data_IF_314224397887
#
_entry.id   IF_314224397887
#
_cell.length_a   1.000
_cell.length_b   1.000
_cell.length_c   1.000
_cell.angle_alpha   90.00
_cell.angle_beta   90.00
_cell.angle_gamma   90.00
#
_symmetry.space_group_name_H-M   'P 1'
#
loop_
_entity.id
_entity.type
_entity.pdbx_description
1 polymer ?
#
# COMPACT_ATOMS: atom_id res chain seq x y z
N UNK A 1 -20.52 -16.74 -30.80
CA UNK A 1 -20.32 -15.64 -29.55
C UNK A 1 -21.19 -16.36 -28.82
N UNK A 2 -20.87 -16.29 -27.83
CA UNK A 2 -21.25 -16.60 -26.37
C UNK A 2 -21.05 -15.04 -25.78
N UNK A 3 -21.58 -14.71 -24.59
CA UNK A 3 -21.38 -13.02 -23.83
C UNK A 3 -20.19 -13.49 -23.27
N UNK A 4 -19.69 -14.36 -22.92
CA UNK A 4 -18.10 -14.23 -22.74
C UNK A 4 -17.23 -13.69 -23.84
N UNK A 5 -17.63 -13.65 -24.92
CA UNK A 5 -16.55 -13.50 -25.93
C UNK A 5 -16.47 -12.00 -26.21
N UNK A 6 -17.74 -11.58 -26.02
CA UNK A 6 -17.44 -9.77 -25.59
C UNK A 6 -16.84 -9.30 -24.42
N UNK A 7 -16.44 -9.94 -23.41
CA UNK A 7 -15.67 -9.53 -22.26
C UNK A 7 -14.93 -9.65 -21.87
N UNK A 8 -14.13 -11.12 -23.15
CA UNK A 8 -12.94 -11.32 -22.82
C UNK A 8 -12.11 -10.19 -23.34
N UNK A 9 -11.04 -9.59 -22.72
CA UNK A 9 -10.04 -8.79 -23.63
C UNK A 9 -9.47 -9.45 -24.84
N UNK A 10 -9.04 -8.81 -26.16
CA UNK A 10 -8.38 -9.36 -26.77
C UNK A 10 -7.19 -10.04 -26.58
N UNK A 11 -6.05 -9.35 -26.50
CA UNK A 11 -5.40 -10.03 -25.72
C UNK A 11 -4.39 -9.38 -24.43
N UNK A 12 -3.49 -10.35 -23.50
CA UNK A 12 -2.63 -9.69 -22.70
C UNK A 12 -1.16 -9.74 -23.09
N UNK A 13 -0.98 -8.31 -22.66
CA UNK A 13 1.25 -8.25 -23.30
C UNK A 13 1.48 -7.53 -21.53
N UNK A 14 2.75 -8.26 -21.14
CA UNK A 14 2.78 -7.83 -19.69
C UNK A 14 4.73 -7.99 -20.19
N UNK A 15 5.40 -8.02 -21.26
CA UNK A 15 6.53 -7.83 -21.27
C UNK A 15 7.45 -6.78 -20.93
N UNK A 16 6.52 -5.52 -20.86
CA UNK A 16 6.95 -4.49 -20.48
C UNK A 16 7.46 -4.23 -18.85
N UNK A 17 8.14 -3.73 -18.25
CA UNK A 17 8.54 -3.67 -17.31
C UNK A 17 7.45 -3.08 -15.84
N UNK A 18 7.47 -1.78 -16.48
CA UNK A 18 6.26 -0.78 -15.92
C UNK A 18 4.88 -0.62 -15.91
N UNK A 19 4.75 -1.62 -16.91
CA UNK A 19 3.03 -1.37 -17.26
C UNK A 19 2.41 -2.59 -18.20
N UNK A 20 1.68 -2.82 -18.54
CA UNK A 20 0.86 -3.94 -19.43
C UNK A 20 -0.11 -3.49 -20.45
N UNK A 21 -0.51 -4.14 -21.12
CA UNK A 21 -1.31 -3.97 -22.36
C UNK A 21 -2.69 -5.14 -21.68
N UNK A 22 -3.98 -4.49 -22.13
CA UNK A 22 -5.38 -5.07 -22.06
C UNK A 22 -5.72 -4.93 -23.41
N UNK A 23 -6.03 -5.72 -23.98
CA UNK A 23 -5.90 -5.44 -25.72
C UNK A 23 -5.80 -4.46 -26.31
N UNK A 24 -6.34 -3.04 -26.59
CA UNK A 24 -6.10 -1.65 -26.92
C UNK A 24 -5.93 -0.64 -26.27
N UNK A 25 -5.81 -1.04 -24.24
CA UNK A 25 -5.78 -0.34 -23.37
C UNK A 25 -4.99 -0.71 -22.54
N UNK A 26 -3.80 0.60 -22.27
CA UNK A 26 -2.55 0.55 -21.49
C UNK A 26 -2.78 0.28 -19.98
N UNK A 27 -2.15 -0.75 -19.37
CA UNK A 27 -2.71 -0.52 -17.70
C UNK A 27 -1.15 -0.80 -17.27
N UNK A 28 -1.35 -0.29 -16.35
CA UNK A 28 -0.18 -0.35 -14.83
C UNK A 28 -0.59 -0.65 -13.47
N UNK A 29 -0.25 -1.61 -13.13
CA UNK A 29 -0.36 -2.14 -11.88
C UNK A 29 0.99 -1.74 -10.39
N UNK A 30 0.36 -0.69 -9.03
CA UNK A 30 0.90 0.06 -8.43
C UNK A 30 0.72 -0.77 -7.25
N UNK A 31 1.74 -0.39 -5.90
CA UNK A 31 1.16 -0.17 -4.66
C UNK A 31 1.43 1.17 -3.56
N UNK A 32 0.29 1.14 -2.79
CA UNK A 32 0.76 2.66 -1.73
C UNK A 32 1.51 2.11 -0.66
N UNK A 33 2.65 2.67 -0.81
CA UNK A 33 3.85 2.35 0.37
C UNK A 33 2.95 3.55 1.46
N UNK A 34 2.83 2.97 2.46
CA UNK A 34 2.43 4.18 3.61
C UNK A 34 3.19 4.57 4.15
N UNK A 35 3.66 5.44 4.65
CA UNK A 35 4.62 5.96 5.47
C UNK A 35 4.74 6.61 6.68
N UNK A 36 3.27 7.46 6.62
CA UNK A 36 2.45 7.50 7.67
C UNK A 36 1.89 6.65 9.22
N UNK A 37 2.12 7.02 10.37
CA UNK A 37 1.73 6.09 11.53
C UNK A 37 0.45 6.58 11.86
N UNK A 38 -0.49 7.48 11.05
CA UNK A 38 -1.54 7.53 11.17
C UNK A 38 -2.15 7.89 9.48
N UNK A 39 -3.50 7.15 9.05
CA UNK A 39 -3.88 7.47 7.75
C UNK A 39 -4.96 8.35 7.76
N UNK A 40 -5.55 8.95 7.10
CA UNK A 40 -6.47 10.27 6.47
C UNK A 40 -7.79 9.06 6.18
N UNK A 41 -9.12 8.90 6.22
CA UNK A 41 -9.91 8.48 5.66
C UNK A 41 -10.38 8.85 4.48
N UNK A 42 -9.99 10.33 3.86
CA UNK A 42 -10.08 10.88 2.77
C UNK A 42 -8.95 10.70 1.96
N UNK A 43 -8.08 10.02 2.24
CA UNK A 43 -7.17 9.47 1.02
C UNK A 43 -7.42 8.57 -0.10
N UNK A 44 -8.59 7.34 0.59
CA UNK A 44 -9.07 6.70 -0.34
C UNK A 44 -10.14 7.32 -0.95
N UNK A 45 -11.08 8.24 -0.38
CA UNK A 45 -12.00 8.98 -1.13
C UNK A 45 -10.98 9.91 -2.42
N UNK A 46 -10.45 11.09 -2.57
CA UNK A 46 -9.16 11.56 -2.83
C UNK A 46 -8.82 10.62 -4.49
N UNK A 47 -8.48 9.11 -4.35
CA UNK A 47 -7.82 8.73 -5.48
C UNK A 47 -9.33 8.11 -6.16
N UNK A 48 -10.71 8.23 -5.16
CA UNK A 48 -11.88 7.24 -6.36
C UNK A 48 -12.43 7.99 -6.73
N UNK A 49 -12.15 9.46 -6.30
CA UNK A 49 -12.88 10.86 -7.32
C UNK A 49 -12.43 11.18 -8.20
N UNK A 50 -10.97 10.84 -8.64
CA UNK A 50 -9.87 11.04 -9.67
C UNK A 50 -11.08 10.61 -11.23
N UNK A 51 -11.28 11.84 -11.98
CA UNK A 51 -11.65 11.17 -13.53
C UNK A 51 -10.41 10.91 -14.13
N UNK A 52 -10.42 9.02 -14.04
CA UNK A 52 -9.54 8.40 -14.12
C UNK A 52 -9.94 7.00 -14.00
N UNK A 53 -9.75 5.75 -15.32
CA UNK A 53 -10.12 4.10 -14.93
C UNK A 53 -9.12 3.89 -13.90
N UNK A 54 -9.35 3.67 -13.24
CA UNK A 54 -8.62 2.86 -11.70
C UNK A 54 -9.43 2.00 -11.19
N UNK A 55 -8.77 0.84 -10.51
CA UNK A 55 -9.72 -0.18 -9.49
C UNK A 55 -8.31 -0.13 -8.50
N UNK A 56 -9.02 -0.03 -7.01
CA UNK A 56 -8.22 -0.09 -6.23
C UNK A 56 -8.55 -1.42 -5.42
N UNK A 57 -7.65 -2.01 -5.11
CA UNK A 57 -8.19 -3.35 -4.36
C UNK A 57 -6.77 -3.65 -2.95
N UNK A 58 -7.36 -4.03 -1.75
CA UNK A 58 -7.10 -4.23 -0.40
C UNK A 58 -7.11 -5.22 0.08
N UNK A 59 -5.84 -5.93 -0.17
CA UNK A 59 -6.05 -7.82 0.56
C UNK A 59 -5.82 -7.73 2.50
N UNK A 60 -6.65 -7.96 2.86
CA UNK A 60 -6.46 -7.53 4.23
C UNK A 60 -6.33 -9.08 4.58
N UNK A 61 -5.54 -9.05 5.83
CA UNK A 61 -4.99 -10.70 6.48
C UNK A 61 -4.97 -10.43 7.33
N UNK A 62 -5.44 -10.82 8.75
CA UNK A 62 -5.43 -11.28 10.28
C UNK A 62 -4.40 -12.00 10.50
N UNK A 63 -3.64 -11.51 11.81
CA UNK A 63 -2.38 -11.77 12.26
C UNK A 63 -2.84 -12.46 13.33
N UNK A 64 -2.01 -13.37 13.97
CA UNK A 64 -2.74 -14.40 15.15
C UNK A 64 -1.82 -13.25 16.01
N UNK A 65 -2.58 -13.00 17.32
CA UNK A 65 -2.07 -11.76 18.31
C UNK A 65 -0.50 -12.53 18.87
N UNK A 66 0.19 -13.37 19.21
CA UNK A 66 0.78 -13.84 20.09
C UNK A 66 2.19 -14.04 18.32
N UNK A 67 1.74 -14.36 17.14
CA UNK A 67 2.50 -14.04 16.36
C UNK A 67 2.75 -12.31 16.29
N UNK A 68 1.90 -11.48 16.51
CA UNK A 68 1.84 -10.22 16.16
C UNK A 68 2.74 -9.40 16.90
N UNK A 69 2.39 -9.87 18.74
CA UNK A 69 3.25 -9.17 19.70
C UNK A 69 4.75 -9.63 19.27
N UNK A 70 5.15 -10.92 19.05
CA UNK A 70 6.28 -11.60 18.60
C UNK A 70 7.09 -10.86 17.62
N UNK A 71 6.33 -10.52 16.56
CA UNK A 71 7.11 -9.53 15.66
C UNK A 71 7.03 -8.17 15.50
N UNK A 72 6.54 -7.74 16.71
CA UNK A 72 6.76 -5.78 16.95
C UNK A 72 7.90 -6.03 17.50
N UNK A 73 8.01 -6.99 18.75
CA UNK A 73 8.69 -7.13 20.11
C UNK A 73 10.63 -7.44 19.07
N UNK A 74 10.29 -8.25 18.04
CA UNK A 74 11.31 -8.63 16.99
C UNK A 74 12.02 -7.32 16.02
N UNK A 75 10.79 -6.35 15.77
CA UNK A 75 11.12 -5.10 14.73
C UNK A 75 11.91 -4.41 15.66
N UNK A 76 11.46 -3.79 16.92
CA UNK A 76 11.75 -3.06 18.22
C UNK A 76 13.49 -3.38 18.47
N UNK A 77 13.80 -4.64 18.74
CA UNK A 77 14.83 -5.25 18.84
C UNK A 77 16.05 -4.64 17.90
N UNK A 78 15.30 -5.00 16.62
CA UNK A 78 16.60 -4.79 15.38
C UNK A 78 16.26 -3.05 15.08
N UNK A 79 15.57 -2.43 15.64
CA UNK A 79 15.55 -0.75 15.75
C UNK A 79 16.82 -0.56 17.12
N UNK A 80 16.76 -1.30 17.69
CA UNK A 80 17.73 -0.80 18.66
C UNK A 80 18.89 -1.49 18.48
N UNK A 81 19.43 -2.48 17.57
CA UNK A 81 20.86 -2.33 17.65
C UNK A 81 21.06 -1.25 15.80
N UNK A 82 20.23 -0.86 15.23
CA UNK A 82 20.61 -0.14 14.47
C UNK A 82 20.61 1.23 14.85
N UNK A 83 20.01 1.94 16.10
CA UNK A 83 20.43 2.67 17.46
C UNK A 83 21.68 2.88 18.04
N UNK A 84 22.17 1.44 18.53
CA UNK A 84 23.51 0.94 18.63
C UNK A 84 24.32 1.41 17.89
N UNK A 85 24.35 0.75 16.34
CA UNK A 85 25.08 1.04 15.34
C UNK A 85 25.85 2.30 14.79
N UNK A 86 24.75 3.11 14.79
CA UNK A 86 24.44 4.61 14.26
C UNK A 86 25.25 5.45 15.67
N UNK A 87 25.63 5.24 16.91
CA UNK A 87 25.63 5.88 18.00
C UNK A 87 27.22 5.75 17.85
N UNK A 88 27.70 4.29 17.51
CA UNK A 88 28.87 4.16 17.35
C UNK A 88 29.65 4.38 16.02
N UNK A 89 29.02 4.76 14.75
CA UNK A 89 29.59 5.57 13.89
C UNK A 89 30.08 6.96 14.34
N UNK A 90 28.78 7.50 15.00
CA UNK A 90 28.63 8.70 15.31
C UNK A 90 29.92 9.36 16.30
N UNK A 91 30.82 8.04 17.47
CA UNK A 91 31.26 7.79 18.61
C UNK A 91 32.74 8.10 17.80
N UNK A 92 32.50 7.16 16.62
CA UNK A 92 33.74 7.39 15.55
C UNK A 92 34.06 8.64 15.05
N UNK A 93 32.72 9.05 13.96
CA UNK A 93 32.91 10.05 13.68
C UNK A 93 33.34 11.96 14.33
N UNK A 94 33.47 11.56 16.19
CA UNK A 94 33.57 12.53 16.40
C UNK A 94 32.40 13.67 16.55
N UNK A 95 30.99 13.24 15.99
CA UNK A 95 29.82 13.72 16.37
C UNK A 95 28.99 13.22 17.57
N UNK A 96 27.92 13.92 18.49
CA UNK A 96 27.19 13.84 18.90
C UNK A 96 26.75 12.62 19.10
N UNK A 97 26.65 11.03 19.81
CA UNK A 97 25.91 9.90 20.24
C UNK A 97 24.58 9.98 20.33
N UNK A 98 24.28 11.04 20.71
CA UNK A 98 23.09 11.14 20.79
C UNK A 98 21.88 11.96 20.03
N UNK A 99 22.49 12.42 18.95
CA UNK A 99 22.16 12.96 17.85
C UNK A 99 22.43 11.77 16.83
N UNK A 100 20.73 10.92 16.90
CA UNK A 100 19.95 9.53 16.10
C UNK A 100 19.31 10.60 14.96
N UNK A 101 19.33 9.91 13.96
CA UNK A 101 18.62 9.57 12.39
C UNK A 101 17.03 10.07 13.06
N UNK A 102 16.11 11.08 12.45
CA UNK A 102 15.22 11.72 12.90
C UNK A 102 14.32 10.25 12.50
N UNK A 103 14.22 9.61 11.07
CA UNK A 103 13.32 8.38 11.02
C UNK A 103 13.54 7.45 12.09
N UNK A 104 14.82 6.82 12.66
CA UNK A 104 15.04 5.96 13.53
C UNK A 104 14.11 6.12 14.56
N UNK A 105 14.22 7.31 15.03
CA UNK A 105 13.08 7.94 16.21
C UNK A 105 12.04 7.72 16.35
N UNK A 106 11.53 8.07 14.94
CA UNK A 106 10.00 8.11 14.68
C UNK A 106 9.42 6.49 14.75
N UNK A 107 10.29 5.83 14.13
CA UNK A 107 10.43 4.63 13.54
C UNK A 107 10.28 3.55 15.24
N UNK A 108 11.05 4.13 16.21
CA UNK A 108 11.55 3.14 17.51
C UNK A 108 10.15 3.79 18.28
N UNK A 109 9.42 5.21 18.56
CA UNK A 109 8.08 5.56 18.55
C UNK A 109 6.92 4.74 18.49
N UNK A 110 7.33 4.61 16.82
CA UNK A 110 5.83 4.20 16.45
C UNK A 110 5.80 2.36 16.61
N UNK A 111 6.77 2.02 16.63
CA UNK A 111 7.20 0.00 17.07
C UNK A 111 6.60 0.24 18.47
N UNK A 112 6.99 0.79 19.58
CA UNK A 112 6.50 0.81 20.81
C UNK A 112 5.33 1.51 21.04
N UNK A 113 4.61 2.00 20.30
CA UNK A 113 3.15 2.64 20.50
C UNK A 113 2.20 1.46 19.64
N UNK A 114 2.43 1.08 18.73
CA UNK A 114 2.01 -0.87 18.11
C UNK A 114 1.93 -1.24 18.88
N UNK A 115 3.36 -1.79 20.13
CA UNK A 115 2.96 -3.07 20.86
C UNK A 115 1.90 -2.65 22.03
N UNK A 116 1.92 -1.78 22.78
CA UNK A 116 1.53 -0.68 23.14
C UNK A 116 -0.27 -1.32 22.91
N UNK A 117 -1.15 -0.95 21.96
CA UNK A 117 -1.82 -0.75 21.40
C UNK A 117 -2.09 -2.64 21.21
N UNK A 118 -1.54 -3.41 20.90
CA UNK A 118 -1.51 -4.96 20.88
C UNK A 118 -1.82 -5.45 22.23
N UNK A 119 -1.12 -4.76 23.21
CA UNK A 119 -1.28 -5.60 24.84
C UNK A 119 -2.77 -4.96 25.36
N UNK A 120 -2.45 -3.48 25.00
CA UNK A 120 -3.43 -3.13 26.44
C UNK A 120 -5.00 -2.41 25.43
N UNK A 121 -4.87 -2.29 24.51
CA UNK A 121 -5.96 -1.65 24.13
C UNK A 121 -6.83 -2.37 22.78
N UNK A 122 -6.45 -4.19 23.09
CA UNK A 122 -7.50 -5.26 22.64
C UNK A 122 -7.53 -5.06 20.64
N UNK A 123 -6.46 -4.20 20.09
CA UNK A 123 -6.49 -3.95 18.72
C UNK A 123 -5.64 -5.50 18.48
N UNK A 124 -5.74 -6.04 16.75
CA UNK A 124 -5.54 -6.70 16.70
C UNK A 124 -4.70 -6.14 15.72
N UNK A 125 -3.61 -6.50 15.09
CA UNK A 125 -2.51 -6.93 13.91
C UNK A 125 -3.37 -7.31 12.67
N UNK A 126 -3.19 -6.58 11.42
CA UNK A 126 -3.71 -6.62 10.07
C UNK A 126 -2.59 -6.93 9.36
N UNK A 127 -2.22 -7.68 8.21
CA UNK A 127 -1.22 -6.99 7.10
C UNK A 127 -2.02 -6.60 5.12
N UNK A 128 -1.79 -5.59 5.52
CA UNK A 128 -2.47 -5.06 4.42
C UNK A 128 -1.57 -4.94 3.16
N UNK A 129 -2.48 -5.40 1.72
CA UNK A 129 -1.61 -5.30 0.53
C UNK A 129 -2.40 -4.11 -0.10
N UNK A 130 -2.26 -2.79 -0.34
CA UNK A 130 -2.75 -2.57 -0.71
C UNK A 130 -2.77 -1.64 -2.81
N UNK A 131 -3.07 -2.13 -3.41
CA UNK A 131 -2.99 -2.24 -4.84
C UNK A 131 -3.88 -1.00 -5.95
N UNK A 132 -2.93 -0.07 -6.52
CA UNK A 132 -3.83 0.78 -7.60
C UNK A 132 -3.41 0.05 -8.94
N UNK A 133 -4.33 -0.11 -9.68
CA UNK A 133 -4.22 -0.35 -11.06
C UNK A 133 -4.92 0.82 -11.75
N UNK A 134 -4.21 1.06 -12.97
CA UNK A 134 -4.66 2.30 -13.52
C UNK A 134 -4.91 2.00 -14.79
N UNK A 135 -5.81 2.32 -15.50
CA UNK A 135 -6.00 1.84 -17.09
C UNK A 135 -6.30 3.00 -18.20
N UNK A 136 -5.54 3.23 -19.04
CA UNK A 136 -5.77 4.36 -19.91
C UNK A 136 -5.95 4.03 -21.37
N UNK A 137 -6.31 5.09 -22.27
CA UNK A 137 -6.30 4.26 -23.95
C UNK A 137 -5.01 4.87 -24.46
N UNK A 138 -4.11 5.66 -24.05
CA UNK A 138 -2.69 5.94 -24.39
C UNK A 138 -1.45 6.14 -23.02
N UNK A 139 -0.68 5.66 -23.49
CA UNK A 139 0.45 5.26 -22.55
C UNK A 139 0.95 7.04 -21.91
N UNK A 140 0.40 8.24 -22.59
CA UNK A 140 0.61 9.45 -21.96
C UNK A 140 -0.60 9.94 -20.83
N UNK A 141 -1.77 9.55 -21.25
CA UNK A 141 -2.66 9.72 -20.34
C UNK A 141 -2.75 8.55 -18.69
N UNK A 142 -2.21 7.34 -19.00
CA UNK A 142 -1.71 6.57 -17.83
C UNK A 142 -0.90 7.10 -17.07
N UNK A 143 0.28 7.80 -17.61
CA UNK A 143 1.64 7.99 -16.30
C UNK A 143 1.06 9.48 -15.69
N UNK A 144 0.13 10.39 -16.49
CA UNK A 144 -0.41 11.68 -16.20
C UNK A 144 -1.48 11.04 -14.61
N UNK A 145 -2.26 9.99 -14.99
CA UNK A 145 -3.35 9.54 -13.84
C UNK A 145 -2.52 9.23 -12.90
N UNK A 146 -1.18 8.11 -12.77
CA UNK A 146 -0.52 7.80 -11.97
C UNK A 146 0.24 9.17 -11.47
N UNK A 147 0.54 9.77 -11.93
CA UNK A 147 1.27 10.85 -11.58
C UNK A 147 0.28 11.97 -10.35
N UNK A 148 -1.15 11.95 -10.77
CA UNK A 148 -1.78 12.68 -10.08
C UNK A 148 -2.00 11.92 -8.77
N UNK A 149 -2.54 10.40 -9.13
CA UNK A 149 -2.86 9.65 -7.72
C UNK A 149 -1.35 9.58 -7.30
N UNK A 150 -0.11 9.81 -7.27
CA UNK A 150 0.83 10.02 -6.75
C UNK A 150 0.79 11.23 -5.93
N UNK A 151 0.34 11.77 -6.46
CA UNK A 151 0.48 13.43 -6.15
C UNK A 151 -0.54 13.49 -5.05
N UNK A 152 -1.67 12.77 -5.09
CA UNK A 152 -2.67 12.81 -3.50
C UNK A 152 -2.01 11.85 -2.37
N UNK A 153 -1.64 10.82 -3.29
CA UNK A 153 -1.09 10.01 -1.97
C UNK A 153 0.25 10.82 -0.88
N UNK A 154 1.01 11.33 -1.91
CA UNK A 154 2.03 12.20 -0.95
C UNK A 154 1.29 13.08 0.19
N UNK A 155 0.67 14.18 -0.12
CA UNK A 155 -0.14 14.79 0.64
C UNK A 155 -0.30 14.07 1.88
N UNK A 156 -0.73 12.63 2.26
CA UNK A 156 -1.62 11.79 3.24
C UNK A 156 0.13 11.47 3.50
N UNK A 157 1.05 11.71 3.45
CA UNK A 157 2.48 10.49 3.61
C UNK A 157 2.48 9.10 3.33
N UNK A 158 2.28 9.67 2.06
CA UNK A 158 1.93 7.90 1.32
C UNK A 158 2.81 8.22 -0.06
N UNK A 159 3.11 6.70 -0.98
CA UNK A 159 3.72 7.41 -2.22
C UNK A 159 3.10 6.22 -2.93
N UNK A 160 2.74 6.13 -3.96
CA UNK A 160 2.45 5.06 -5.26
C UNK A 160 3.87 4.99 -5.47
N UNK A 161 4.30 3.60 -5.54
CA UNK A 161 5.26 2.91 -6.48
C UNK A 161 4.46 1.80 -7.35
N UNK A 162 5.44 1.70 -8.70
CA UNK A 162 5.10 0.44 -9.28
C UNK A 162 5.68 -0.12 -9.17
N UNK A 163 5.01 -1.31 -9.57
CA UNK A 163 5.06 -3.13 -9.37
C UNK A 163 5.89 -3.46 -10.34
N UNK A 164 7.19 -2.95 -10.73
CA UNK A 164 8.29 -3.31 -11.87
C UNK A 164 8.68 -4.97 -11.47
N UNK A 165 8.52 -5.42 -12.81
CA UNK A 165 8.54 -6.68 -13.01
C UNK A 165 7.16 -7.82 -12.81
N UNK A 166 6.10 -7.03 -11.81
CA UNK A 166 5.54 -7.61 -11.13
C UNK A 166 3.80 -7.21 -11.63
N UNK A 167 4.05 -6.60 -12.92
CA UNK A 167 2.64 -6.33 -13.17
C UNK A 167 1.76 -7.15 -13.70
N UNK A 168 1.92 -8.38 -14.28
CA UNK A 168 1.15 -9.54 -13.86
C UNK A 168 0.59 -9.66 -12.86
N UNK A 169 1.41 -9.86 -12.18
CA UNK A 169 1.09 -10.73 -10.20
C UNK A 169 0.40 -9.27 -10.07
N UNK A 170 0.49 -8.16 -10.12
CA UNK A 170 -0.17 -6.91 -9.72
C UNK A 170 -1.43 -7.04 -10.03
N UNK A 171 -1.80 -6.74 -11.39
CA UNK A 171 -3.15 -7.17 -12.14
C UNK A 171 -3.89 -8.23 -11.94
N UNK A 172 -3.47 -9.45 -11.53
CA UNK A 172 -4.04 -10.82 -10.97
C UNK A 172 -4.81 -10.53 -10.12
N UNK A 173 -3.96 -9.91 -9.13
CA UNK A 173 -4.02 -9.36 -7.73
C UNK A 173 -5.41 -8.61 -7.45
N UNK A 174 -5.08 -7.21 -8.59
CA UNK A 174 -6.86 -6.90 -8.18
C UNK A 174 -7.97 -7.12 -8.79
N UNK A 175 -7.68 -8.32 -9.55
CA UNK A 175 -9.19 -9.31 -10.19
C UNK A 175 -9.88 -9.57 -8.60
N UNK A 176 -10.85 -9.49 -8.82
CA UNK A 176 -11.96 -10.31 -7.82
C UNK A 176 -12.17 -11.61 -7.58
N UNK A 177 -10.57 -12.13 -7.30
CA UNK A 177 -10.26 -13.75 -7.68
C UNK A 177 -10.13 -14.25 -5.99
N UNK A 178 -9.89 -13.45 -5.29
CA UNK A 178 -9.44 -13.50 -3.98
C UNK A 178 -7.92 -13.89 -3.85
N UNK A 179 -7.30 -13.83 -5.37
CA UNK A 179 -5.80 -14.57 -4.85
C UNK A 179 -5.10 -13.18 -4.63
N UNK A 180 -3.68 -12.96 -4.15
CA UNK A 180 -2.66 -12.25 -3.47
C UNK A 180 -1.43 -12.85 -3.86
N UNK A 181 -0.52 -12.08 -5.32
CA UNK A 181 0.58 -12.67 -5.87
C UNK A 181 1.52 -11.95 -5.54
N UNK A 182 1.54 -10.50 -4.84
CA UNK A 182 1.99 -9.42 -4.16
C UNK A 182 2.21 -9.89 -2.67
N UNK A 183 3.80 -9.98 -2.17
CA UNK A 183 4.61 -10.19 -0.96
C UNK A 183 4.64 -9.03 -0.20
N UNK A 184 4.61 -8.04 -1.09
CA UNK A 184 4.44 -6.29 -0.24
C UNK A 184 3.38 -6.03 0.87
N UNK A 185 3.28 -5.81 1.61
CA UNK A 185 2.23 -5.69 3.00
C UNK A 185 2.81 -4.72 3.97
N UNK A 186 1.83 -4.03 5.00
CA UNK A 186 1.88 -3.36 5.83
C UNK A 186 0.82 -3.60 6.85
N UNK A 187 1.89 -3.73 7.67
CA UNK A 187 1.12 -4.45 9.29
C UNK A 187 0.73 -3.12 9.41
N UNK A 188 -0.91 -2.85 9.84
CA UNK A 188 -1.55 -2.01 10.38
C UNK A 188 -2.32 -2.52 11.59
N UNK A 189 -2.81 -1.49 12.24
CA UNK A 189 -3.99 -1.67 13.23
C UNK A 189 -5.23 -2.24 13.18
N UNK A 190 -6.65 -2.44 14.24
CA UNK A 190 -7.94 -2.61 13.34
C UNK A 190 -8.13 -1.57 13.08
N UNK A 191 -8.41 -0.25 14.08
CA UNK A 191 -8.07 1.02 13.79
C UNK A 191 -7.64 2.06 12.30
N UNK A 192 -6.83 1.60 12.27
CA UNK A 192 -5.82 1.72 11.29
C UNK A 192 -6.61 1.61 9.66
N UNK A 193 -7.03 0.45 10.02
CA UNK A 193 -7.59 -0.60 8.54
C UNK A 193 -8.73 -0.27 8.81
N UNK A 194 -10.10 -0.23 9.29
CA UNK A 194 -10.99 0.17 8.88
C UNK A 194 -11.74 1.84 8.43
N UNK A 195 -10.37 2.70 8.63
CA UNK A 195 -10.50 4.09 7.36
C UNK A 195 -10.49 3.54 6.29
N UNK A 196 -10.43 2.52 5.80
CA UNK A 196 -10.21 1.90 4.15
C UNK A 196 -11.44 1.01 4.03
N UNK A 197 -12.48 1.06 5.37
CA UNK A 197 -13.66 0.24 4.61
C UNK A 197 -14.36 1.42 4.45
N UNK A 198 -15.06 1.30 3.01
CA UNK A 198 -16.09 2.58 2.96
C UNK A 198 -17.37 2.79 3.30
N UNK A 199 -17.90 3.24 4.61
CA UNK A 199 -19.42 2.97 4.60
C UNK A 199 -20.16 3.91 3.92
N UNK A 200 -19.47 4.82 2.61
CA UNK A 200 -20.41 5.09 1.47
C UNK A 200 -20.53 4.29 0.32
N UNK A 201 -21.57 3.61 0.49
CA UNK A 201 -22.49 2.32 -0.08
C UNK A 201 -23.03 3.20 -1.31
N UNK A 202 -22.79 3.20 -2.41
CA UNK A 202 -23.12 4.01 -3.33
C UNK A 202 -24.08 3.29 -4.13
N UNK A 203 -25.07 2.97 -4.01
CA UNK A 203 -26.34 2.16 -4.93
C UNK A 203 -26.22 2.11 -6.28
N UNK A 204 -25.60 1.27 -7.18
CA UNK A 204 -25.90 1.10 -8.56
C UNK A 204 -27.04 1.75 -9.15
N UNK A 205 -27.70 2.04 -8.51
CA UNK A 205 -29.25 2.98 -9.05
C UNK A 205 -29.72 4.18 -8.36
N UNK A 206 -28.92 4.88 -9.20
CA UNK A 206 -29.55 6.62 -9.60
C UNK A 206 -29.93 6.42 -10.87
N UNK A 207 -30.96 5.85 -11.69
CA UNK A 207 -31.66 6.97 -12.55
C UNK A 207 -32.91 7.61 -11.36
N UNK A 208 -32.85 8.87 -12.02
CA UNK A 208 -33.58 10.02 -11.47
C UNK A 208 -33.24 11.57 -11.66
#
# INVERSE_FOLDING_TARGET
MGTKDFIVPDSFDFRQSRSFRVGQTWGAASYLQIMASELSDKLLLEILELDAELTVTMHIQTVDQVKAIKTVKGKISDIDKMKVEEQRKATRAGYDPDILPPDLVTFSKDAAELLADLQSRNERMFLLTFLIVNTAPTRERLENDIFTVNGIAQKYNCAVKRLDWQQEQGYMSSLALGYNGIEIQRGMTTSSTAIFVPFMTRELRMDG
#
